data_IF_715313542857
#
_entry.id   IF_715313542857
#
_cell.length_a   1.000
_cell.length_b   1.000
_cell.length_c   1.000
_cell.angle_alpha   90.00
_cell.angle_beta   90.00
_cell.angle_gamma   90.00
#
_symmetry.space_group_name_H-M   'P 1'
#
loop_
_entity.id
_entity.type
_entity.pdbx_description
1 polymer ?
#
# COMPACT_ATOMS: atom_id res chain seq x y z
N UNK A 1 -45.17 42.00 -10.08
CA UNK A 1 -43.53 41.84 -10.44
C UNK A 1 -42.65 40.69 -10.49
N UNK A 2 -42.57 39.91 -11.21
CA UNK A 2 -42.25 38.65 -11.58
C UNK A 2 -40.76 37.90 -10.72
N UNK A 3 -40.31 37.34 -9.18
CA UNK A 3 -39.30 37.09 -8.90
C UNK A 3 -37.85 36.58 -9.78
N UNK A 4 -37.08 37.54 -9.99
CA UNK A 4 -35.68 37.45 -10.25
C UNK A 4 -35.10 35.83 -9.82
N UNK A 5 -35.58 35.55 -8.76
CA UNK A 5 -34.86 33.79 -8.10
C UNK A 5 -34.23 33.16 -8.85
N UNK A 6 -35.54 32.58 -10.29
CA UNK A 6 -34.91 31.41 -11.24
C UNK A 6 -33.47 31.71 -12.09
N UNK A 7 -33.75 33.10 -12.34
CA UNK A 7 -32.66 33.34 -13.39
C UNK A 7 -31.00 32.97 -12.66
N UNK A 8 -31.18 33.63 -11.46
CA UNK A 8 -30.35 33.81 -10.55
C UNK A 8 -29.73 32.84 -10.53
N UNK A 9 -30.57 31.54 -9.87
CA UNK A 9 -29.79 30.71 -9.17
C UNK A 9 -29.38 29.74 -10.73
N UNK A 10 -30.15 29.77 -11.88
CA UNK A 10 -29.59 29.57 -13.60
C UNK A 10 -28.54 29.98 -13.58
N UNK A 11 -28.11 31.08 -13.31
CA UNK A 11 -26.55 32.02 -13.82
C UNK A 11 -25.61 31.34 -12.44
N UNK A 12 -25.79 31.03 -11.43
CA UNK A 12 -25.33 30.27 -10.57
C UNK A 12 -24.77 28.84 -10.76
N UNK A 13 -25.61 28.47 -11.37
CA UNK A 13 -24.95 26.75 -11.81
C UNK A 13 -24.35 26.87 -13.00
N UNK A 14 -24.92 27.69 -14.05
CA UNK A 14 -24.17 27.86 -15.54
C UNK A 14 -22.34 28.49 -15.24
N UNK A 15 -22.38 29.17 -14.22
CA UNK A 15 -21.14 29.95 -14.15
C UNK A 15 -20.22 28.47 -13.02
N UNK A 16 -20.79 27.48 -12.36
CA UNK A 16 -20.42 26.45 -11.26
C UNK A 16 -19.79 25.47 -12.54
N UNK A 17 -20.90 25.17 -13.63
CA UNK A 17 -20.32 23.84 -14.51
C UNK A 17 -19.35 24.64 -15.48
N UNK A 18 -19.41 25.93 -15.74
CA UNK A 18 -17.96 26.40 -16.67
C UNK A 18 -16.77 26.09 -15.49
N UNK A 19 -17.11 26.83 -14.16
CA UNK A 19 -15.61 26.76 -13.81
C UNK A 19 -15.31 25.51 -13.30
N UNK A 20 -15.65 24.43 -13.02
CA UNK A 20 -16.05 23.00 -13.02
C UNK A 20 -14.89 22.21 -14.12
N UNK A 21 -15.77 22.58 -15.66
CA UNK A 21 -14.74 21.85 -16.84
C UNK A 21 -15.77 20.71 -17.05
N UNK A 22 -14.94 20.00 -17.52
CA UNK A 22 -15.33 18.80 -17.70
C UNK A 22 -15.10 17.76 -16.33
N UNK A 23 -16.11 17.04 -15.96
CA UNK A 23 -16.32 16.51 -14.72
C UNK A 23 -15.44 15.39 -14.85
N UNK A 24 -15.68 14.40 -15.66
CA UNK A 24 -15.17 12.97 -16.09
C UNK A 24 -13.80 13.29 -16.41
N UNK A 25 -13.00 14.18 -16.73
CA UNK A 25 -11.83 14.52 -16.68
C UNK A 25 -11.30 14.23 -15.33
N UNK A 26 -12.03 14.99 -14.73
CA UNK A 26 -11.24 15.59 -13.44
C UNK A 26 -11.01 14.28 -12.55
N UNK A 27 -12.16 13.51 -13.05
CA UNK A 27 -12.28 12.14 -11.95
C UNK A 27 -11.31 10.85 -12.08
N UNK A 28 -11.46 10.96 -13.62
CA UNK A 28 -10.33 10.28 -14.62
C UNK A 28 -8.95 10.58 -13.92
N UNK A 29 -8.50 11.81 -13.78
CA UNK A 29 -7.02 12.14 -13.30
C UNK A 29 -7.12 11.99 -11.78
N UNK A 30 -8.43 11.98 -11.21
CA UNK A 30 -7.98 11.64 -9.68
C UNK A 30 -7.92 10.24 -9.50
N UNK A 31 -8.97 9.14 -10.02
CA UNK A 31 -8.55 7.95 -10.31
C UNK A 31 -6.99 7.43 -10.49
N UNK A 32 -6.46 7.86 -11.27
CA UNK A 32 -5.42 8.12 -12.01
C UNK A 32 -3.91 7.87 -10.87
N UNK A 33 -4.28 9.45 -10.56
CA UNK A 33 -3.24 9.17 -8.86
C UNK A 33 -3.68 8.37 -7.61
N UNK A 34 -4.91 8.01 -7.63
CA UNK A 34 -5.07 7.31 -6.67
C UNK A 34 -4.65 6.05 -7.20
N UNK A 35 -4.13 5.24 -8.44
CA UNK A 35 -3.85 4.35 -8.58
C UNK A 35 -2.35 4.10 -8.50
N UNK A 36 -2.20 5.14 -8.95
CA UNK A 36 -0.32 5.54 -8.76
C UNK A 36 0.10 5.41 -7.09
N UNK A 37 -0.60 5.92 -5.99
CA UNK A 37 -0.43 5.05 -4.82
C UNK A 37 -0.58 4.28 -4.08
N UNK A 38 -1.62 3.73 -4.70
CA UNK A 38 -1.74 2.31 -4.22
C UNK A 38 -0.72 1.50 -4.97
N UNK A 39 -0.46 1.91 -6.05
CA UNK A 39 0.99 0.89 -6.21
C UNK A 39 1.91 1.06 -5.63
N UNK A 40 2.28 2.63 -5.38
CA UNK A 40 3.16 2.85 -4.19
C UNK A 40 3.25 2.04 -3.35
N UNK A 41 2.20 2.03 -2.56
CA UNK A 41 1.93 1.58 -1.26
C UNK A 41 2.21 -0.28 -1.33
N UNK A 42 1.57 -0.62 -2.11
CA UNK A 42 2.09 -1.74 -2.61
C UNK A 42 3.64 -2.55 -3.04
N UNK A 43 4.59 -1.90 -3.78
CA UNK A 43 5.91 -1.83 -3.66
C UNK A 43 6.56 -1.89 -2.57
N UNK A 44 6.28 -0.61 -1.67
CA UNK A 44 6.55 -0.55 -0.33
C UNK A 44 6.40 -1.19 0.65
N UNK A 45 5.06 -2.09 0.39
CA UNK A 45 4.46 -3.17 1.31
C UNK A 45 5.77 -4.51 0.99
N UNK A 46 5.50 -4.48 -0.41
CA UNK A 46 6.78 -5.92 -0.99
C UNK A 46 8.23 -5.61 -0.36
N UNK A 47 8.77 -4.24 -0.96
CA UNK A 47 9.89 -4.48 -0.37
C UNK A 47 10.45 -4.17 1.16
N UNK A 48 9.64 -3.81 2.02
CA UNK A 48 9.12 -4.23 4.07
C UNK A 48 9.60 -5.44 3.59
N UNK A 49 8.38 -6.32 3.49
CA UNK A 49 8.00 -7.65 3.37
C UNK A 49 9.12 -9.02 3.29
N UNK A 50 9.53 -8.45 1.75
CA UNK A 50 10.42 -9.25 1.53
C UNK A 50 11.77 -9.06 0.53
N UNK A 51 11.35 -8.07 -0.26
CA UNK A 51 13.04 -7.48 -0.85
C UNK A 51 14.26 -7.00 -0.19
N UNK A 52 13.59 -6.44 1.06
CA UNK A 52 14.79 -6.08 2.01
C UNK A 52 15.52 -7.32 2.83
N UNK A 53 14.40 -8.88 2.84
CA UNK A 53 15.55 -9.56 4.07
C UNK A 53 15.89 -11.02 3.16
N UNK A 54 16.52 -11.06 3.98
CA UNK A 54 17.33 -12.39 3.44
C UNK A 54 16.05 -13.54 3.32
N UNK A 55 16.08 -14.40 1.95
CA UNK A 55 15.29 -14.87 1.54
C UNK A 55 16.21 -16.31 1.74
N UNK A 56 15.65 -17.64 2.33
CA UNK A 56 15.94 -18.89 2.73
C UNK A 56 15.26 -20.09 1.94
N UNK A 57 15.58 -21.15 1.12
CA UNK A 57 15.00 -22.05 0.13
C UNK A 57 14.14 -22.93 1.14
N UNK A 58 14.64 -23.10 2.19
CA UNK A 58 13.94 -24.57 3.06
C UNK A 58 13.49 -23.93 4.35
N UNK A 59 12.90 -24.48 5.38
CA UNK A 59 12.48 -23.92 6.78
C UNK A 59 14.00 -24.76 7.47
N UNK A 60 14.34 -25.51 7.28
CA UNK A 60 15.69 -25.98 7.51
C UNK A 60 16.68 -24.99 7.21
N UNK A 61 17.04 -24.31 6.24
CA UNK A 61 17.88 -23.61 6.12
C UNK A 61 17.91 -22.22 7.38
N UNK A 62 16.14 -21.64 6.86
CA UNK A 62 15.62 -20.78 7.82
C UNK A 62 16.01 -20.82 9.44
N UNK A 63 15.96 -21.74 9.87
CA UNK A 63 16.21 -22.54 11.50
C UNK A 63 17.57 -22.27 11.63
N UNK A 64 18.26 -23.31 10.96
CA UNK A 64 20.23 -22.81 11.21
C UNK A 64 20.42 -21.85 11.20
N UNK A 65 20.01 -20.70 10.37
CA UNK A 65 20.28 -19.33 10.49
C UNK A 65 19.68 -18.49 11.56
N UNK A 66 17.83 -19.47 12.20
CA UNK A 66 18.05 -18.52 14.20
C UNK A 66 19.18 -19.06 14.36
N UNK A 67 19.55 -19.93 15.22
CA UNK A 67 20.90 -20.80 15.44
C UNK A 67 22.10 -20.45 15.63
N UNK A 68 22.68 -19.97 14.18
CA UNK A 68 23.51 -19.35 13.89
C UNK A 68 23.16 -18.16 14.64
N UNK A 69 22.40 -17.05 14.58
CA UNK A 69 22.05 -15.87 15.02
C UNK A 69 21.69 -15.98 16.88
N UNK A 70 21.61 -16.76 17.09
CA UNK A 70 21.27 -17.17 18.48
C UNK A 70 23.02 -17.38 19.27
N UNK A 71 23.22 -18.07 18.80
CA UNK A 71 24.94 -18.65 19.11
C UNK A 71 26.00 -17.23 19.19
N UNK A 72 25.52 -16.03 18.42
CA UNK A 72 26.04 -14.63 18.16
C UNK A 72 25.14 -14.01 19.22
N UNK A 73 24.42 -14.26 19.73
CA UNK A 73 24.02 -13.52 21.00
C UNK A 73 22.43 -12.76 20.66
N UNK A 74 22.12 -13.18 19.12
CA UNK A 74 20.89 -12.05 19.04
C UNK A 74 19.47 -13.33 19.27
N UNK A 75 19.03 -13.69 20.32
CA UNK A 75 18.10 -14.63 20.45
C UNK A 75 16.33 -13.82 19.97
N UNK A 76 15.74 -14.73 20.29
CA UNK A 76 13.94 -14.56 19.88
C UNK A 76 13.58 -14.21 18.50
N UNK A 77 14.24 -14.63 17.62
CA UNK A 77 13.86 -14.71 15.86
C UNK A 77 13.05 -15.61 15.49
N UNK A 78 12.01 -16.00 14.74
CA UNK A 78 11.05 -17.14 14.50
C UNK A 78 11.20 -16.83 13.05
N UNK A 79 11.11 -18.15 12.02
CA UNK A 79 10.81 -17.77 10.63
C UNK A 79 9.43 -18.06 10.07
N UNK A 80 8.87 -17.30 9.26
CA UNK A 80 7.53 -17.58 8.00
C UNK A 80 8.19 -17.31 7.20
N UNK A 81 6.81 -18.45 6.12
CA UNK A 81 6.66 -18.59 4.79
C UNK A 81 6.43 -17.16 4.23
N UNK A 82 6.83 -16.48 2.95
CA UNK A 82 6.45 -15.68 2.30
C UNK A 82 5.61 -15.71 1.43
N UNK A 83 4.37 -15.13 1.50
CA UNK A 83 3.21 -14.91 1.04
C UNK A 83 3.31 -14.34 -0.69
N UNK A 84 4.42 -13.54 -0.84
CA UNK A 84 5.18 -13.14 -1.88
C UNK A 84 6.29 -13.91 -2.82
N UNK A 85 7.27 -14.43 -2.16
CA UNK A 85 8.47 -15.05 -2.67
C UNK A 85 8.14 -16.47 -2.50
N UNK A 86 7.46 -16.88 -1.67
CA UNK A 86 7.26 -18.24 -1.36
C UNK A 86 8.24 -19.21 -0.23
N UNK A 87 9.31 -18.34 -0.19
CA UNK A 87 10.77 -18.41 0.50
C UNK A 87 10.33 -18.15 1.83
N UNK A 88 11.42 -18.85 2.81
CA UNK A 88 11.50 -18.28 4.11
C UNK A 88 12.00 -17.31 4.70
N UNK A 89 11.43 -16.31 5.38
CA UNK A 89 12.14 -15.01 6.22
C UNK A 89 11.83 -15.36 7.84
N UNK A 90 13.48 -14.76 8.46
CA UNK A 90 13.49 -14.80 9.33
C UNK A 90 12.51 -13.18 10.02
N UNK A 91 12.32 -13.10 11.56
CA UNK A 91 11.50 -11.78 12.18
C UNK A 91 11.69 -12.13 13.73
N UNK A 92 12.02 -11.17 14.03
CA UNK A 92 11.82 -10.73 15.64
C UNK A 92 10.61 -11.01 16.30
N UNK A 93 9.41 -11.02 15.28
CA UNK A 93 8.31 -10.68 16.19
C UNK A 93 8.14 -11.96 16.36
N UNK A 94 7.91 -12.83 17.12
CA UNK A 94 7.50 -14.21 17.35
C UNK A 94 5.83 -14.06 17.36
N UNK A 95 5.26 -14.72 16.22
CA UNK A 95 4.23 -15.12 15.54
C UNK A 95 3.59 -15.71 17.69
N UNK A 96 2.68 -14.64 17.88
CA UNK A 96 2.37 -15.01 19.82
C UNK A 96 1.06 -16.28 18.75
N UNK A 97 1.04 -17.39 19.52
CA UNK A 97 -0.15 -18.60 19.27
C UNK A 97 -1.31 -18.17 19.88
#
# INVERSE_FOLDING_TARGET
>A
MTSRKPQARARQRSEFMHDVGDLDALFSAGRRGLNELDARREEAHYEKACGLKKRYDSRADALAAIDACAAHGRRGLSCYKCSYCGGWHLTSHPQRG
#
